data_IF_579548382959
#
_entry.id   IF_579548382959
#
_cell.length_a   1.000
_cell.length_b   1.000
_cell.length_c   1.000
_cell.angle_alpha   90.00
_cell.angle_beta   90.00
_cell.angle_gamma   90.00
#
_symmetry.space_group_name_H-M   'P 1'
#
loop_
_entity.id
_entity.type
_entity.pdbx_description
1 polymer ?
#
# COMPACT_ATOMS: atom_id res chain seq x y z
N UNK A 1 -66.76 -6.57 -28.54
CA UNK A 1 -65.56 -6.97 -28.74
C UNK A 1 -65.26 -8.14 -27.71
N UNK A 2 -66.16 -9.40 -27.96
CA UNK A 2 -65.21 -10.36 -28.65
C UNK A 2 -63.60 -10.98 -28.31
N UNK A 3 -64.48 -12.39 -27.83
CA UNK A 3 -63.37 -13.46 -27.22
C UNK A 3 -62.58 -13.63 -28.26
N UNK A 4 -61.21 -13.93 -27.66
CA UNK A 4 -60.10 -14.58 -27.99
C UNK A 4 -59.00 -15.00 -26.87
N UNK A 5 -59.18 -16.67 -26.31
CA UNK A 5 -58.15 -17.15 -25.74
C UNK A 5 -57.30 -18.17 -26.74
N UNK A 6 -56.14 -17.78 -27.20
CA UNK A 6 -55.70 -18.72 -28.00
C UNK A 6 -54.45 -19.66 -26.88
N UNK A 7 -55.01 -21.17 -27.26
CA UNK A 7 -53.89 -21.88 -26.22
C UNK A 7 -52.49 -21.97 -26.87
N UNK A 8 -52.04 -22.81 -25.27
CA UNK A 8 -50.89 -23.92 -25.99
C UNK A 8 -50.81 -24.45 -24.56
N UNK A 9 -50.99 -25.67 -24.60
CA UNK A 9 -49.99 -26.75 -24.48
C UNK A 9 -49.41 -27.37 -23.03
N UNK A 10 -50.05 -28.36 -22.54
CA UNK A 10 -49.45 -29.13 -21.26
C UNK A 10 -48.36 -29.38 -21.23
N UNK A 11 -47.48 -29.50 -20.17
CA UNK A 11 -46.27 -30.65 -20.41
C UNK A 11 -45.52 -30.71 -19.03
N UNK A 12 -45.76 -31.93 -18.08
CA UNK A 12 -45.78 -32.78 -17.00
C UNK A 12 -44.06 -32.86 -16.40
N UNK A 13 -43.92 -32.23 -15.26
CA UNK A 13 -43.23 -32.60 -14.16
C UNK A 13 -42.22 -33.68 -14.32
N UNK A 14 -41.00 -33.43 -14.68
CA UNK A 14 -40.07 -34.39 -13.93
C UNK A 14 -38.88 -33.33 -12.76
N UNK A 15 -38.49 -33.53 -11.80
CA UNK A 15 -38.13 -33.06 -10.60
C UNK A 15 -36.76 -34.22 -11.21
N UNK A 16 -35.71 -33.57 -10.71
CA UNK A 16 -34.15 -34.55 -10.61
C UNK A 16 -33.23 -33.57 -9.57
N UNK A 17 -33.11 -34.34 -8.16
CA UNK A 17 -32.72 -34.30 -7.17
C UNK A 17 -31.07 -35.30 -7.57
N UNK A 18 -29.80 -34.41 -8.07
CA UNK A 18 -28.74 -34.52 -8.02
C UNK A 18 -27.70 -33.59 -7.09
N UNK A 19 -27.59 -34.00 -5.92
CA UNK A 19 -26.68 -34.37 -4.99
C UNK A 19 -25.30 -34.14 -5.68
N UNK A 20 -24.64 -32.62 -5.84
CA UNK A 20 -23.08 -33.24 -5.65
C UNK A 20 -22.24 -31.87 -4.78
N UNK A 21 -22.26 -32.88 -3.56
CA UNK A 21 -21.46 -32.50 -2.82
C UNK A 21 -19.98 -32.57 -3.26
N UNK A 22 -19.35 -31.52 -3.46
CA UNK A 22 -18.22 -31.86 -4.11
C UNK A 22 -17.43 -30.03 -3.66
N UNK A 23 -16.90 -30.32 -2.57
CA UNK A 23 -15.42 -29.22 -2.16
C UNK A 23 -15.52 -28.09 -2.69
N UNK A 24 -15.97 -27.54 -2.32
CA UNK A 24 -16.03 -25.71 -2.43
C UNK A 24 -15.06 -25.20 -1.06
N UNK A 25 -13.85 -25.75 -1.52
CA UNK A 25 -12.43 -25.09 -0.52
C UNK A 25 -11.99 -24.80 -1.24
N UNK A 26 -11.90 -24.40 -2.75
CA UNK A 26 -10.38 -23.79 -3.97
C UNK A 26 -10.91 -22.90 -4.06
N UNK A 27 -12.05 -21.61 -4.13
CA UNK A 27 -12.49 -20.70 -3.90
C UNK A 27 -11.76 -19.67 -3.06
N UNK A 28 -10.94 -20.15 -2.23
CA UNK A 28 -10.06 -19.20 -1.26
C UNK A 28 -9.01 -18.98 -1.89
N UNK A 29 -8.46 -19.72 -2.12
CA UNK A 29 -6.98 -19.92 -2.60
C UNK A 29 -6.58 -19.18 -4.27
N UNK A 30 -7.66 -19.24 -5.55
CA UNK A 30 -8.07 -18.69 -6.54
C UNK A 30 -7.70 -17.07 -6.35
N UNK A 31 -8.08 -16.37 -5.62
CA UNK A 31 -8.25 -15.16 -4.70
C UNK A 31 -6.88 -14.29 -4.51
N UNK A 32 -5.91 -15.13 -4.01
CA UNK A 32 -4.52 -15.18 -3.67
C UNK A 32 -3.64 -14.94 -4.56
N UNK A 33 -4.15 -16.19 -5.91
CA UNK A 33 -3.61 -15.85 -7.05
C UNK A 33 -3.59 -14.57 -8.13
N UNK A 34 -5.43 -13.99 -8.02
CA UNK A 34 -5.37 -12.74 -8.96
C UNK A 34 -4.81 -11.32 -8.86
N UNK A 35 -3.31 -11.52 -9.34
CA UNK A 35 -3.04 -10.12 -9.06
C UNK A 35 -4.08 -8.88 -9.67
N UNK A 36 -4.31 -7.78 -8.70
CA UNK A 36 -5.18 -7.00 -9.49
C UNK A 36 -4.59 -5.59 -10.46
N UNK A 37 -5.41 -5.32 -10.69
CA UNK A 37 -5.53 -4.36 -12.34
C UNK A 37 -3.99 -3.41 -11.94
N UNK A 38 -4.52 -3.06 -10.27
CA UNK A 38 -4.04 -1.98 -9.75
C UNK A 38 -2.85 -2.00 -9.79
N UNK A 39 -2.32 -3.36 -8.93
CA UNK A 39 -0.70 -3.66 -9.15
C UNK A 39 -0.30 -4.18 -10.43
N UNK A 40 -0.70 -4.63 -10.78
CA UNK A 40 0.05 -4.85 -12.42
C UNK A 40 -0.19 -3.29 -12.61
N UNK A 41 -0.95 -2.20 -12.92
CA UNK A 41 -0.31 -0.77 -13.58
C UNK A 41 0.43 -0.48 -12.74
N UNK A 42 0.67 -0.57 -11.35
CA UNK A 42 1.91 0.18 -10.68
C UNK A 42 3.26 -0.59 -11.00
N UNK A 43 3.39 -1.70 -10.87
CA UNK A 43 4.14 -2.85 -11.80
C UNK A 43 4.74 -2.22 -13.01
N UNK A 44 3.65 -2.00 -14.01
CA UNK A 44 3.95 -1.41 -15.56
C UNK A 44 4.80 -0.23 -15.39
N UNK A 45 3.71 1.15 -14.70
CA UNK A 45 4.52 2.25 -14.65
C UNK A 45 5.89 2.22 -14.27
N UNK A 46 6.36 1.48 -12.84
CA UNK A 46 7.22 1.49 -12.30
C UNK A 46 8.33 1.28 -13.48
N UNK A 47 8.25 -0.14 -14.37
CA UNK A 47 8.96 -0.35 -15.70
C UNK A 47 9.54 0.61 -16.34
N UNK A 48 8.56 0.97 -16.26
CA UNK A 48 8.40 2.75 -17.67
C UNK A 48 9.54 3.44 -17.19
N UNK A 49 9.57 3.37 -16.10
CA UNK A 49 10.31 4.78 -15.21
C UNK A 49 11.99 5.03 -16.16
N UNK A 50 12.17 6.05 -16.14
CA UNK A 50 13.37 6.22 -16.79
C UNK A 50 15.19 6.26 -16.30
N UNK A 51 15.70 5.23 -16.54
CA UNK A 51 17.18 5.32 -15.99
C UNK A 51 17.53 6.43 -16.64
N UNK A 52 17.86 7.35 -16.20
CA UNK A 52 18.73 8.41 -16.36
C UNK A 52 20.18 8.34 -15.61
N UNK A 53 20.98 8.51 -16.81
CA UNK A 53 22.65 8.48 -16.54
C UNK A 53 23.12 9.12 -15.78
N UNK A 54 23.60 8.80 -14.24
CA UNK A 54 24.23 9.48 -13.24
C UNK A 54 22.96 10.23 -12.32
N UNK A 55 21.61 9.63 -12.99
CA UNK A 55 20.52 10.08 -11.72
C UNK A 55 19.92 8.62 -11.20
N UNK A 56 20.27 8.21 -9.76
CA UNK A 56 19.93 7.08 -9.37
C UNK A 56 18.44 7.30 -8.88
N UNK A 57 17.41 7.55 -9.26
CA UNK A 57 15.67 8.15 -8.39
C UNK A 57 15.31 7.05 -8.53
N UNK A 58 14.78 6.01 -7.63
CA UNK A 58 13.95 5.28 -7.54
C UNK A 58 12.51 5.99 -8.17
N UNK A 59 11.52 4.69 -8.86
CA UNK A 59 10.25 4.93 -9.48
C UNK A 59 9.51 5.64 -8.69
N UNK A 60 8.80 6.09 -8.69
CA UNK A 60 7.32 6.76 -8.27
C UNK A 60 6.54 7.31 -8.87
N UNK A 61 4.66 6.62 -8.36
CA UNK A 61 3.58 7.01 -9.32
C UNK A 61 2.83 7.81 -9.13
N UNK A 62 2.36 8.88 -10.06
CA UNK A 62 1.10 9.70 -8.88
C UNK A 62 -0.10 8.98 -9.16
N UNK A 63 -0.99 9.06 -8.44
CA UNK A 63 -2.80 8.51 -8.05
C UNK A 63 -3.01 9.05 -9.59
N UNK A 64 -2.72 10.39 -9.50
CA UNK A 64 -3.43 11.08 -11.03
C UNK A 64 -3.24 9.95 -12.04
N UNK A 65 -2.08 9.41 -12.09
CA UNK A 65 -1.44 8.76 -13.31
C UNK A 65 -2.20 7.47 -13.38
N UNK A 66 -2.03 6.51 -12.05
CA UNK A 66 -3.15 5.39 -11.55
C UNK A 66 -4.59 5.23 -12.28
N UNK A 67 -5.37 6.31 -12.10
CA UNK A 67 -7.00 6.47 -12.35
C UNK A 67 -6.82 6.59 -13.33
N UNK A 68 -5.82 7.32 -14.33
CA UNK A 68 -5.99 7.28 -16.09
C UNK A 68 -5.64 5.50 -16.49
N UNK A 69 -5.13 5.18 -15.67
CA UNK A 69 -4.83 3.54 -16.35
C UNK A 69 -5.76 2.62 -15.70
N UNK A 70 -6.46 2.73 -14.63
CA UNK A 70 -7.30 1.49 -14.23
C UNK A 70 -9.17 2.52 -14.05
N UNK A 71 -9.64 2.20 -14.33
CA UNK A 71 -11.16 2.58 -14.85
C UNK A 71 -11.57 2.72 -13.43
N UNK A 72 -11.85 2.13 -12.67
CA UNK A 72 -12.23 2.06 -11.10
C UNK A 72 -11.59 2.67 -10.31
N UNK A 73 -11.51 4.03 -10.18
CA UNK A 73 -11.05 4.77 -9.16
C UNK A 73 -11.27 4.21 -7.55
N UNK A 74 -12.64 3.77 -7.24
CA UNK A 74 -12.78 3.61 -6.01
C UNK A 74 -12.11 2.60 -5.45
N UNK A 75 -12.20 1.46 -6.52
CA UNK A 75 -11.12 -0.05 -6.48
C UNK A 75 -9.84 0.68 -6.27
N UNK A 76 -9.14 1.41 -6.58
CA UNK A 76 -7.92 1.60 -6.91
C UNK A 76 -7.61 2.21 -5.43
N UNK A 77 -8.73 3.09 -4.61
CA UNK A 77 -8.53 3.67 -3.71
C UNK A 77 -8.20 2.64 -2.29
N UNK A 78 -9.30 1.45 -2.78
CA UNK A 78 -9.03 0.40 -1.48
C UNK A 78 -8.22 -0.61 -1.96
N UNK A 79 -7.80 -1.26 -3.21
CA UNK A 79 -6.53 -1.96 -3.45
C UNK A 79 -5.37 -1.05 -2.74
N UNK A 80 -4.71 0.29 -3.04
CA UNK A 80 -4.22 1.03 -2.48
C UNK A 80 -4.04 0.78 -0.91
N UNK A 81 -4.59 1.18 -0.41
CA UNK A 81 -5.35 1.20 0.92
C UNK A 81 -4.69 -0.18 1.77
N UNK A 82 -5.33 -1.30 0.74
CA UNK A 82 -4.86 -2.71 1.37
C UNK A 82 -2.79 -2.64 0.83
N UNK A 83 -2.93 -2.52 0.09
CA UNK A 83 -1.26 -2.89 -0.53
C UNK A 83 -0.10 -1.66 0.43
N UNK A 84 -0.96 -0.75 1.20
CA UNK A 84 -0.29 0.07 1.93
C UNK A 84 -0.34 -0.45 3.42
N UNK A 85 -1.40 -1.33 3.98
CA UNK A 85 -1.42 -1.61 5.00
C UNK A 85 -0.49 -2.99 5.11
N UNK A 86 -0.24 -3.90 4.25
CA UNK A 86 0.73 -4.95 3.80
C UNK A 86 1.72 -4.47 3.47
N UNK A 87 2.25 -3.04 3.80
CA UNK A 87 3.24 -2.82 3.55
C UNK A 87 3.87 -2.94 2.52
N UNK A 88 3.56 -3.04 1.68
CA UNK A 88 3.99 -3.31 -0.12
C UNK A 88 3.77 -1.86 -0.76
N UNK A 89 3.33 -0.89 -0.52
CA UNK A 89 3.41 0.66 -1.18
C UNK A 89 3.36 1.43 0.20
N UNK A 90 4.34 2.47 -0.11
CA UNK A 90 4.31 3.85 0.62
C UNK A 90 3.56 5.07 -0.13
N UNK A 91 2.75 5.19 0.32
CA UNK A 91 1.96 6.85 0.07
C UNK A 91 2.35 7.75 0.55
N UNK A 92 2.53 9.39 -0.45
CA UNK A 92 3.01 10.55 0.39
C UNK A 92 1.99 11.14 -0.52
N UNK A 93 1.42 12.21 0.45
CA UNK A 93 0.86 13.80 0.13
C UNK A 93 1.77 14.86 -0.65
N UNK A 94 1.81 15.10 -2.06
CA UNK A 94 2.54 15.93 -2.19
C UNK A 94 2.12 17.17 -1.63
N UNK A 95 2.80 18.54 -2.01
CA UNK A 95 2.57 19.65 -1.85
C UNK A 95 2.52 20.49 -3.35
N UNK A 96 2.64 19.78 -4.14
CA UNK A 96 2.26 20.30 -5.57
C UNK A 96 0.70 21.01 -5.79
N UNK A 97 -0.52 20.52 -5.55
CA UNK A 97 -1.51 20.63 -5.58
C UNK A 97 -2.87 19.90 -4.56
N UNK A 98 -4.23 20.23 -4.78
CA UNK A 98 -4.91 20.04 -3.63
C UNK A 98 -4.96 18.16 -4.70
N UNK A 99 -4.87 17.05 -3.95
CA UNK A 99 -5.06 15.57 -4.27
C UNK A 99 -3.53 15.04 -4.80
N UNK A 100 -2.79 15.61 -5.14
CA UNK A 100 -1.30 14.86 -5.17
C UNK A 100 -0.82 14.24 -4.32
N UNK A 101 -0.81 13.01 -4.85
CA UNK A 101 -0.94 11.93 -3.80
C UNK A 101 0.59 10.82 -5.01
N UNK A 102 2.12 10.54 -4.28
CA UNK A 102 2.21 9.47 -4.84
C UNK A 102 2.36 8.39 -4.43
N UNK A 103 2.50 6.96 -5.21
CA UNK A 103 2.89 5.85 -4.82
C UNK A 103 4.05 5.13 -4.85
N UNK A 104 5.04 4.38 -4.08
CA UNK A 104 6.13 4.23 -4.24
C UNK A 104 6.22 3.14 -3.77
N UNK A 105 6.97 1.70 -3.88
CA UNK A 105 7.05 0.18 -3.41
C UNK A 105 7.56 0.84 -2.55
N UNK A 106 7.24 -0.22 -1.51
CA UNK A 106 8.22 0.20 -0.15
C UNK A 106 9.46 -0.23 -0.31
N UNK A 107 9.84 -1.31 -1.24
CA UNK A 107 11.46 -2.15 -0.95
C UNK A 107 12.42 -0.50 -2.25
N UNK A 108 11.59 0.12 -2.92
CA UNK A 108 12.26 1.31 -3.39
C UNK A 108 12.37 2.04 -2.89
N UNK A 109 11.27 2.67 -1.67
CA UNK A 109 11.46 3.79 -0.85
C UNK A 109 12.95 3.31 0.13
N UNK A 110 13.37 2.21 0.53
CA UNK A 110 13.96 1.44 1.44
C UNK A 110 15.32 1.56 0.87
N UNK A 111 15.52 1.26 -0.53
CA UNK A 111 16.57 1.32 -1.49
C UNK A 111 16.88 2.79 -0.96
N UNK A 112 15.71 3.98 -1.41
CA UNK A 112 16.14 5.32 -1.79
C UNK A 112 17.01 6.05 -0.42
N UNK A 113 16.51 5.19 0.91
CA UNK A 113 16.80 5.74 1.98
C UNK A 113 18.46 5.40 2.03
N UNK A 114 18.73 3.70 1.88
CA UNK A 114 19.83 3.52 1.99
C UNK A 114 21.07 3.86 1.31
N UNK A 115 20.83 4.51 0.05
CA UNK A 115 21.15 5.51 -0.62
C UNK A 115 21.84 6.37 -0.47
N UNK A 116 20.59 6.99 0.03
CA UNK A 116 21.35 8.41 0.60
C UNK A 116 21.94 8.71 2.17
N UNK A 117 21.52 7.21 2.61
CA UNK A 117 22.76 7.12 4.13
C UNK A 117 24.03 6.78 3.61
N UNK A 118 24.51 6.28 2.02
CA UNK A 118 25.70 5.72 2.20
C UNK A 118 26.03 6.90 1.62
N UNK A 119 25.53 7.82 1.11
CA UNK A 119 26.07 9.23 0.51
C UNK A 119 26.02 10.01 2.18
N UNK A 120 25.94 10.09 2.85
CA UNK A 120 25.87 10.36 4.18
C UNK A 120 27.38 9.41 4.94
N UNK A 121 27.90 9.08 4.08
CA UNK A 121 30.08 8.45 4.92
C UNK A 121 30.39 9.58 5.37
N UNK A 122 30.55 10.11 6.66
CA UNK A 122 31.09 11.28 7.09
C UNK A 122 31.19 12.09 8.24
N UNK A 123 29.60 11.61 8.53
CA UNK A 123 28.56 12.20 9.59
C UNK A 123 29.12 11.16 11.09
N UNK A 124 28.80 12.12 12.01
CA UNK A 124 28.60 11.80 13.31
C UNK A 124 27.78 10.44 13.67
N UNK A 125 28.02 9.41 14.69
CA UNK A 125 27.47 8.28 15.05
C UNK A 125 25.88 8.46 15.56
N UNK A 126 25.86 9.69 16.22
CA UNK A 126 24.66 10.06 16.47
C UNK A 126 23.47 10.19 15.35
N UNK A 127 23.96 10.44 14.01
CA UNK A 127 23.17 10.79 12.97
C UNK A 127 22.84 9.43 12.64
N UNK A 128 23.66 8.44 12.52
CA UNK A 128 23.54 6.78 12.45
C UNK A 128 22.41 6.05 12.87
N UNK A 129 22.73 6.90 14.72
CA UNK A 129 21.58 5.73 15.51
C UNK A 129 20.13 6.55 14.93
N UNK A 130 20.16 7.86 14.33
CA UNK A 130 18.70 8.24 14.23
C UNK A 130 17.89 7.67 13.09
N UNK A 131 18.88 7.53 11.95
CA UNK A 131 18.25 6.95 11.21
C UNK A 131 18.41 5.19 11.46
N UNK A 132 18.44 4.71 11.72
CA UNK A 132 18.14 3.21 11.77
C UNK A 132 17.25 3.10 13.28
N UNK A 133 17.26 3.76 14.08
CA UNK A 133 15.46 4.58 15.02
C UNK A 133 14.47 4.53 14.26
N UNK A 134 14.65 5.14 13.26
CA UNK A 134 13.69 5.73 12.01
C UNK A 134 13.11 4.73 11.10
N UNK A 135 13.80 3.99 10.69
CA UNK A 135 13.83 2.83 10.18
C UNK A 135 12.75 1.79 10.49
N UNK A 136 13.57 1.17 12.29
CA UNK A 136 12.64 0.82 12.94
C UNK A 136 11.60 0.59 13.65
N UNK A 137 11.48 2.06 13.70
CA UNK A 137 10.51 2.51 14.84
C UNK A 137 9.56 3.72 13.73
N UNK A 138 9.24 3.96 12.82
CA UNK A 138 9.11 4.97 11.96
C UNK A 138 7.96 4.28 11.14
N UNK A 139 9.09 3.81 9.76
CA UNK A 139 8.53 3.41 8.79
C UNK A 139 7.83 2.40 8.87
N UNK A 140 8.07 1.78 10.05
CA UNK A 140 7.11 0.34 10.54
C UNK A 140 5.62 0.36 10.53
N UNK A 141 6.00 1.13 11.72
CA UNK A 141 4.74 1.60 12.70
C UNK A 141 3.73 2.65 11.67
N UNK A 142 4.06 3.82 11.12
CA UNK A 142 3.62 4.79 10.59
C UNK A 142 3.19 4.83 9.21
N UNK A 143 2.20 4.23 8.58
CA UNK A 143 2.16 3.84 7.59
C UNK A 143 1.27 4.81 6.45
N UNK A 144 0.44 5.97 6.81
CA UNK A 144 -0.34 7.26 6.79
C UNK A 144 1.36 8.40 5.59
N UNK A 145 0.65 8.92 5.24
CA UNK A 145 0.93 9.76 3.95
C UNK A 145 1.40 11.03 5.26
N UNK A 146 1.76 11.01 6.13
CA UNK A 146 2.49 12.14 7.31
C UNK A 146 2.19 11.47 8.42
N UNK A 147 2.81 11.94 9.80
CA UNK A 147 2.91 12.33 11.04
C UNK A 147 2.80 13.61 11.72
N UNK A 148 1.68 13.33 12.92
CA UNK A 148 0.80 14.44 13.45
C UNK A 148 2.04 15.00 14.11
N UNK A 149 2.20 16.01 14.82
CA UNK A 149 2.85 16.54 15.78
C UNK A 149 2.99 16.28 16.89
N UNK A 150 1.99 15.72 17.81
CA UNK A 150 1.55 14.97 18.88
C UNK A 150 2.22 13.16 18.88
N UNK A 151 1.84 12.79 17.53
CA UNK A 151 2.82 11.18 17.61
C UNK A 151 4.22 11.53 17.29
N UNK A 152 4.75 12.21 16.21
CA UNK A 152 5.83 12.46 16.23
C UNK A 152 6.68 13.08 17.39
N UNK A 153 6.00 13.42 18.69
CA UNK A 153 6.89 13.40 20.64
C UNK A 153 6.35 12.10 20.75
N UNK A 154 5.35 11.75 20.37
CA UNK A 154 5.23 10.22 21.11
C UNK A 154 6.30 9.45 21.11
N UNK A 155 6.86 9.27 19.45
CA UNK A 155 7.61 8.55 18.83
C UNK A 155 8.96 8.50 19.74
N UNK A 156 9.10 9.86 20.02
CA UNK A 156 10.87 10.53 20.22
C UNK A 156 10.56 10.09 22.14
N UNK A 157 9.31 10.06 22.62
CA UNK A 157 9.18 9.56 24.20
C UNK A 157 9.62 8.24 24.22
N UNK A 158 8.81 7.43 23.54
CA UNK A 158 8.41 5.70 23.58
C UNK A 158 9.75 5.18 23.30
N UNK A 159 10.70 5.77 22.46
CA UNK A 159 11.79 4.34 22.11
C UNK A 159 13.21 5.48 22.72
N UNK A 160 12.73 6.54 23.47
CA UNK A 160 13.75 7.14 23.93
C UNK A 160 13.93 6.79 25.35
N UNK A 161 12.81 6.62 26.14
CA UNK A 161 12.57 6.41 27.24
C UNK A 161 13.14 4.54 27.77
N UNK A 162 12.89 3.50 26.72
CA UNK A 162 13.47 2.63 26.71
C UNK A 162 15.02 2.05 27.14
N UNK A 163 15.70 3.11 26.96
CA UNK A 163 17.18 3.19 26.90
C UNK A 163 17.88 3.79 28.40
N UNK A 164 16.93 4.63 29.26
CA UNK A 164 17.81 4.64 30.33
C UNK A 164 17.19 4.21 31.95
N UNK A 165 18.07 2.54 31.24
CA UNK A 165 18.09 2.65 33.10
C UNK A 165 19.18 3.58 33.96
N UNK A 166 18.59 4.59 34.31
CA UNK A 166 19.54 4.67 35.60
C UNK A 166 20.50 5.51 34.92
N UNK A 167 20.53 7.25 35.19
CA UNK A 167 21.24 7.98 36.50
C UNK A 167 20.94 9.27 36.45
N UNK A 168 20.61 9.88 37.68
CA UNK A 168 20.65 10.70 38.00
C UNK A 168 20.08 12.50 36.84
N UNK A 169 18.48 12.82 37.44
CA UNK A 169 18.56 14.41 37.91
C UNK A 169 19.36 15.35 38.28
N UNK A 170 19.90 16.24 37.85
CA UNK A 170 19.92 16.89 38.55
C UNK A 170 19.30 18.33 38.73
N UNK A 171 18.76 18.49 40.27
CA UNK A 171 18.23 19.21 41.03
C UNK A 171 19.28 20.78 41.13
N UNK A 172 18.68 21.68 39.88
CA UNK A 172 18.81 23.00 40.25
C UNK A 172 17.99 23.45 39.52
#
# INVERSE_FOLDING_TARGET
MENVPESSSKGTKRRRTESSDAGNTSSSLENDLTFSDTLIALRIMRAQFPQILNVSVEPFILKSQLYSSVKNRTQVDRELESLRRDKVLRLFKLNTGQDDHAVMFLDDYLKQIDRVFKRMEGKTRAEFEVFEWFKIHVLDSKLETGIEHQELVMLTFVTWGKGEGQSHLPSN
#
